data_IF_852584792740
#
_entry.id   IF_852584792740
#
_cell.length_a   1.000
_cell.length_b   1.000
_cell.length_c   1.000
_cell.angle_alpha   90.00
_cell.angle_beta   90.00
_cell.angle_gamma   90.00
#
_symmetry.space_group_name_H-M   'P 1'
#
loop_
_entity.id
_entity.type
_entity.pdbx_description
1 polymer ?
#
# COMPACT_ATOMS: atom_id res chain seq x y z
N UNK A 1 -9.50 -15.08 -22.78
CA UNK A 1 -8.37 -15.27 -22.47
C UNK A 1 -7.82 -14.07 -21.67
N UNK A 2 -7.09 -14.10 -20.45
CA UNK A 2 -6.63 -13.03 -19.59
C UNK A 2 -5.68 -12.24 -20.28
N UNK A 3 -5.50 -11.33 -20.65
CA UNK A 3 -4.05 -10.30 -21.33
C UNK A 3 -2.89 -10.61 -19.86
N UNK A 4 -2.03 -11.58 -20.15
CA UNK A 4 -1.11 -12.56 -19.41
C UNK A 4 -0.60 -11.71 -19.13
N UNK A 5 0.48 -11.00 -19.86
CA UNK A 5 1.77 -9.68 -19.42
C UNK A 5 1.20 -9.19 -18.80
N UNK A 6 0.01 -7.96 -18.91
CA UNK A 6 -1.05 -6.83 -18.44
C UNK A 6 -1.35 -8.18 -16.87
N UNK A 7 -1.49 -8.49 -17.02
CA UNK A 7 -2.24 -9.38 -15.40
C UNK A 7 -1.10 -9.28 -14.63
N UNK A 8 0.15 -10.46 -15.34
CA UNK A 8 1.27 -10.69 -14.67
C UNK A 8 1.90 -9.36 -13.90
N UNK A 9 1.87 -8.28 -14.47
CA UNK A 9 2.77 -7.30 -14.54
C UNK A 9 2.12 -6.01 -12.91
N UNK A 10 0.59 -6.18 -12.89
CA UNK A 10 -0.64 -5.67 -12.03
C UNK A 10 -0.20 -6.60 -10.72
N UNK A 11 -0.14 -7.71 -10.83
CA UNK A 11 0.15 -8.93 -9.54
C UNK A 11 1.25 -8.68 -8.43
N UNK A 12 2.47 -8.41 -10.01
CA UNK A 12 3.89 -8.55 -9.41
C UNK A 12 3.68 -6.48 -8.82
N UNK A 13 3.34 -5.73 -9.36
CA UNK A 13 3.15 -3.90 -8.61
C UNK A 13 2.24 -4.09 -7.35
N UNK A 14 1.62 -4.84 -7.50
CA UNK A 14 0.48 -5.31 -6.19
C UNK A 14 0.83 -5.39 -4.59
N UNK A 15 1.98 -6.77 -5.44
CA UNK A 15 2.56 -7.78 -4.20
C UNK A 15 3.79 -6.66 -3.63
N UNK A 16 4.41 -5.91 -4.54
CA UNK A 16 5.59 -5.15 -4.22
C UNK A 16 4.89 -3.86 -3.36
N UNK A 17 3.75 -3.45 -3.62
CA UNK A 17 3.09 -2.80 -2.47
C UNK A 17 2.55 -3.03 -1.36
N UNK A 18 2.07 -4.46 -1.43
CA UNK A 18 1.82 -4.70 -0.49
C UNK A 18 2.78 -5.19 0.67
N UNK A 19 4.36 -5.65 -0.19
CA UNK A 19 5.68 -5.55 0.92
C UNK A 19 5.78 -5.03 1.60
N UNK A 20 5.92 -3.17 1.06
CA UNK A 20 6.64 -1.90 1.07
C UNK A 20 5.30 -1.16 2.40
N UNK A 21 4.28 -1.60 2.14
CA UNK A 21 3.05 -1.20 3.53
C UNK A 21 3.04 -2.03 4.55
N UNK A 22 3.41 -2.88 4.42
CA UNK A 22 3.69 -3.94 5.47
C UNK A 22 5.14 -3.70 6.24
N UNK A 23 6.12 -3.57 5.33
CA UNK A 23 7.31 -3.14 6.26
C UNK A 23 6.96 -1.77 6.74
N UNK A 24 7.10 -0.39 5.91
CA UNK A 24 6.71 0.88 6.43
C UNK A 24 5.87 0.65 8.14
N UNK A 25 4.52 -0.11 8.34
CA UNK A 25 3.80 0.26 9.12
C UNK A 25 4.24 -0.27 10.12
N UNK A 26 4.81 -1.66 10.25
CA UNK A 26 5.60 -2.56 10.80
C UNK A 26 6.71 -1.90 11.62
N UNK A 27 7.61 -1.06 10.86
CA UNK A 27 8.64 -0.35 11.21
C UNK A 27 7.71 1.02 12.20
N UNK A 28 7.12 1.52 11.69
CA UNK A 28 6.14 2.70 12.67
C UNK A 28 5.73 2.14 13.86
N UNK A 29 5.07 0.79 13.70
CA UNK A 29 4.71 0.32 14.92
C UNK A 29 5.93 -0.16 15.63
N UNK A 30 7.14 -0.72 15.39
CA UNK A 30 7.75 -0.59 16.11
C UNK A 30 8.55 0.76 16.81
N UNK A 31 8.69 1.64 15.97
CA UNK A 31 9.12 2.76 16.94
C UNK A 31 8.45 3.85 17.62
N UNK A 32 7.04 3.58 17.55
CA UNK A 32 5.96 3.96 18.35
C UNK A 32 6.17 3.16 19.64
N UNK A 33 6.22 1.74 19.70
CA UNK A 33 6.46 1.10 20.85
C UNK A 33 7.46 0.91 21.49
N UNK A 34 8.93 1.85 21.26
CA UNK A 34 9.92 1.61 21.65
C UNK A 34 9.29 3.19 22.20
N UNK A 35 9.40 4.66 21.75
CA UNK A 35 8.79 5.15 22.78
C UNK A 35 8.08 5.69 23.48
N UNK A 36 7.09 4.39 23.81
CA UNK A 36 5.93 4.60 24.78
C UNK A 36 4.66 5.60 24.38
N UNK A 37 4.77 5.29 22.97
CA UNK A 37 3.44 6.10 22.14
C UNK A 37 2.37 5.11 21.81
N UNK A 38 0.73 6.26 22.02
CA UNK A 38 0.02 5.09 21.34
C UNK A 38 0.32 4.76 19.88
N UNK A 39 -0.32 3.81 19.22
CA UNK A 39 0.00 3.35 18.33
C UNK A 39 -1.87 3.41 17.78
N UNK A 40 -1.78 3.81 16.42
CA UNK A 40 -3.06 4.33 15.82
C UNK A 40 -3.24 2.48 15.46
N UNK A 41 -4.79 2.33 15.41
CA UNK A 41 -5.54 1.00 14.77
C UNK A 41 -5.09 0.68 13.48
N UNK A 42 -5.11 1.91 12.11
CA UNK A 42 -5.10 1.70 11.15
C UNK A 42 -3.43 1.31 10.63
N UNK A 43 -2.73 1.39 11.36
CA UNK A 43 -1.21 0.78 11.29
C UNK A 43 -1.56 -0.52 10.99
N UNK A 44 -2.22 -1.13 12.20
CA UNK A 44 -2.76 -2.77 12.16
C UNK A 44 -3.45 -2.95 10.93
N UNK A 45 -4.76 -2.02 10.89
CA UNK A 45 -5.02 -2.45 9.48
C UNK A 45 -4.48 -2.55 7.99
N UNK A 46 -3.52 -1.46 8.21
CA UNK A 46 -2.67 -1.13 6.81
C UNK A 46 -2.07 -2.70 6.93
N UNK A 47 -1.41 -2.84 7.85
CA UNK A 47 -0.13 -4.24 7.76
C UNK A 47 -1.11 -5.70 7.73
N UNK A 48 -2.34 -6.00 8.18
CA UNK A 48 -3.29 -6.68 7.43
C UNK A 48 -3.59 -6.39 6.06
N UNK A 49 -4.27 -5.71 5.79
CA UNK A 49 -4.71 -5.21 3.96
C UNK A 49 -3.39 -5.81 3.41
N UNK A 50 -1.69 -4.98 3.38
CA UNK A 50 -0.86 -5.42 2.64
C UNK A 50 -0.45 -6.87 2.66
N UNK A 51 -0.89 -7.34 4.05
CA UNK A 51 -0.35 -9.05 4.38
C UNK A 51 -1.62 -10.05 3.38
N UNK A 52 -2.70 -9.32 3.39
CA UNK A 52 -3.73 -10.09 2.47
C UNK A 52 -3.88 -10.07 1.17
N UNK A 53 -3.47 -8.84 1.10
CA UNK A 53 -3.13 -8.56 -0.65
C UNK A 53 -1.89 -9.26 -0.88
N UNK A 54 -0.83 -10.02 -0.58
CA UNK A 54 0.70 -10.67 -0.77
C UNK A 54 0.06 -12.44 -0.76
N UNK A 55 -1.05 -12.89 -0.06
CA UNK A 55 -1.45 -13.76 -0.03
C UNK A 55 -2.48 -13.91 -1.50
N UNK A 56 -3.51 -12.85 -1.50
CA UNK A 56 -3.89 -13.01 -2.49
C UNK A 56 -3.20 -13.28 -3.72
N UNK A 57 -1.88 -12.27 -3.89
CA UNK A 57 -0.96 -12.14 -5.30
C UNK A 57 -0.68 -13.49 -5.34
N UNK A 58 -0.18 -14.22 -4.23
CA UNK A 58 0.31 -15.72 -4.23
C UNK A 58 -0.50 -16.77 -4.94
N UNK A 59 -1.76 -16.49 -4.48
CA UNK A 59 -3.12 -17.92 -4.81
C UNK A 59 -3.47 -17.34 -6.00
N UNK A 60 -3.63 -16.22 -6.63
CA UNK A 60 -3.83 -15.33 -8.07
C UNK A 60 -2.78 -16.25 -8.98
N UNK A 61 -1.38 -16.46 -8.64
CA UNK A 61 -0.46 -16.62 -9.57
C UNK A 61 -0.58 -18.30 -9.86
N UNK A 62 -0.76 -18.74 -8.50
CA UNK A 62 -0.56 -20.30 -8.02
C UNK A 62 -1.85 -20.54 -9.04
N UNK A 63 -3.06 -20.21 -9.02
CA UNK A 63 -4.05 -20.88 -10.07
C UNK A 63 -4.37 -20.38 -11.61
N UNK A 64 -3.43 -19.28 -11.73
CA UNK A 64 -3.07 -19.34 -13.27
C UNK A 64 -2.15 -20.27 -13.42
N UNK A 65 -1.01 -20.65 -12.91
CA UNK A 65 -0.23 -21.78 -13.55
C UNK A 65 -1.19 -22.67 -13.52
N UNK A 66 -2.01 -23.36 -13.03
CA UNK A 66 -2.68 -24.64 -13.04
C UNK A 66 -4.43 -24.73 -13.65
N UNK A 67 -3.81 -23.56 -14.29
CA UNK A 67 -5.34 -23.23 -15.56
C UNK A 67 -6.59 -23.16 -14.90
N UNK A 68 -6.63 -23.05 -13.16
CA UNK A 68 -7.80 -22.83 -12.98
C UNK A 68 -8.49 -21.73 -12.36
N UNK A 69 -7.75 -20.38 -12.77
CA UNK A 69 -8.38 -18.91 -12.49
C UNK A 69 -9.46 -18.31 -12.89
N UNK A 70 -10.39 -19.03 -12.03
CA UNK A 70 -12.13 -18.29 -12.52
C UNK A 70 -12.18 -16.43 -12.42
N UNK A 71 -12.77 -15.82 -12.98
CA UNK A 71 -12.52 -14.57 -12.93
C UNK A 71 -13.42 -13.98 -12.01
N UNK A 72 -14.81 -14.54 -11.69
CA UNK A 72 -15.79 -14.31 -10.42
C UNK A 72 -14.91 -14.18 -8.94
N UNK A 73 -14.23 -15.65 -8.56
CA UNK A 73 -13.27 -14.73 -7.39
C UNK A 73 -12.15 -13.59 -7.28
N UNK A 74 -11.71 -13.82 -8.25
CA UNK A 74 -10.90 -12.33 -8.30
C UNK A 74 -11.69 -11.24 -8.91
N UNK A 75 -12.44 -11.02 -9.36
CA UNK A 75 -13.29 -9.72 -9.35
C UNK A 75 -13.79 -9.26 -7.82
N UNK A 76 -14.46 -10.34 -6.97
CA UNK A 76 -14.33 -10.07 -5.44
C UNK A 76 -13.59 -10.24 -4.59
N UNK A 77 -12.54 -10.74 -4.76
CA UNK A 77 -11.56 -10.50 -3.73
C UNK A 77 -10.75 -9.25 -3.99
N UNK A 78 -10.21 -8.26 -5.56
CA UNK A 78 -9.74 -6.79 -5.56
C UNK A 78 -10.45 -6.08 -5.79
N UNK A 79 -12.09 -6.39 -5.65
CA UNK A 79 -13.07 -5.41 -4.97
C UNK A 79 -12.78 -5.43 -3.56
N UNK A 80 -13.06 -6.24 -2.91
CA UNK A 80 -12.77 -6.15 -1.34
C UNK A 80 -11.26 -5.97 -1.22
N UNK A 81 -10.50 -5.96 -1.80
CA UNK A 81 -9.02 -5.43 -1.72
C UNK A 81 -8.99 -3.59 -1.54
N UNK A 82 -9.26 -3.38 -3.16
CA UNK A 82 -9.97 -1.92 -3.41
C UNK A 82 -10.48 -1.08 -2.18
N UNK A 83 -11.85 -1.79 -1.56
CA UNK A 83 -12.04 -1.25 -0.68
C UNK A 83 -11.26 -0.87 0.40
N UNK A 84 -10.29 -1.84 1.19
CA UNK A 84 -9.35 -1.93 2.02
C UNK A 84 -8.19 -1.30 1.86
N UNK A 85 -7.42 -0.61 0.80
CA UNK A 85 -6.67 0.57 0.21
C UNK A 85 -7.32 1.45 0.62
N UNK A 86 -8.47 1.58 -0.19
CA UNK A 86 -9.24 3.18 -0.14
C UNK A 86 -8.99 3.44 1.33
N UNK A 87 -9.77 2.66 2.29
CA UNK A 87 -10.15 3.07 3.59
C UNK A 87 -8.78 3.42 4.04
N UNK A 88 -7.76 2.24 3.83
CA UNK A 88 -5.92 2.85 4.63
C UNK A 88 -5.96 4.36 4.09
N UNK A 89 -5.95 4.66 2.73
CA UNK A 89 -5.27 5.58 2.29
C UNK A 89 -6.47 6.84 2.82
N UNK A 90 -7.84 6.76 3.22
CA UNK A 90 -8.77 8.34 3.61
C UNK A 90 -7.97 8.71 4.98
N UNK A 91 -7.58 7.29 5.30
CA UNK A 91 -6.68 7.47 6.90
C UNK A 91 -5.41 7.81 6.73
N UNK A 92 -4.83 7.51 6.07
CA UNK A 92 -3.57 8.05 5.74
C UNK A 92 -2.88 9.11 5.16
N UNK A 93 -4.08 9.73 4.81
CA UNK A 93 -4.17 11.48 4.01
C UNK A 93 -4.53 12.04 5.07
N UNK A 94 -5.39 11.65 5.89
CA UNK A 94 -6.18 12.76 7.06
C UNK A 94 -4.65 13.04 8.02
N UNK A 95 -4.19 11.92 8.51
CA UNK A 95 -2.83 11.95 8.95
C UNK A 95 -1.45 12.63 8.51
N UNK A 96 -1.52 12.73 7.04
CA UNK A 96 -0.34 12.88 6.45
C UNK A 96 -0.40 14.79 6.41
N UNK A 97 -2.17 14.97 5.64
CA UNK A 97 -2.41 16.40 5.41
C UNK A 97 -3.87 17.29 6.33
N UNK A 98 -4.11 16.79 7.06
CA UNK A 98 -5.08 16.62 8.36
C UNK A 98 -4.79 18.23 8.63
N UNK A 99 -6.17 19.03 8.96
CA UNK A 99 -5.94 20.34 9.33
C UNK A 99 -5.08 20.36 11.40
N UNK A 100 -5.02 19.70 11.77
CA UNK A 100 -4.90 19.54 13.09
C UNK A 100 -3.47 19.09 13.15
N UNK A 101 -2.18 20.02 13.00
CA UNK A 101 -0.87 19.04 13.11
C UNK A 101 -0.52 18.04 12.28
N UNK A 102 -0.44 18.10 10.86
CA UNK A 102 -0.34 17.39 9.54
C UNK A 102 1.53 16.83 9.76
N UNK A 103 1.72 15.51 9.81
CA UNK A 103 2.82 15.03 9.55
C UNK A 103 3.79 15.62 8.22
N UNK A 104 2.57 16.13 7.14
CA UNK A 104 3.59 16.79 6.38
C UNK A 104 4.20 18.25 6.48
N UNK A 105 3.25 18.88 7.51
CA UNK A 105 3.69 20.28 7.96
C UNK A 105 4.69 20.24 8.94
N UNK A 106 4.92 19.18 9.47
CA UNK A 106 5.64 18.67 10.76
C UNK A 106 7.30 18.70 9.99
N UNK A 107 7.18 17.55 8.97
CA UNK A 107 8.38 17.63 8.10
C UNK A 107 8.97 18.69 7.65
N UNK A 108 8.08 19.78 6.56
CA UNK A 108 8.71 20.66 6.28
C UNK A 108 9.16 21.82 6.90
N UNK A 109 8.31 22.09 8.20
CA UNK A 109 8.62 23.01 9.11
C UNK A 109 9.74 22.59 10.04
N UNK A 110 10.32 21.26 10.34
CA UNK A 110 11.26 20.93 11.61
C UNK A 110 12.17 20.32 10.84
N UNK A 111 11.98 19.63 10.04
CA UNK A 111 12.82 18.47 9.13
C UNK A 111 13.42 19.45 7.66
N UNK A 112 12.80 20.02 6.88
CA UNK A 112 13.43 20.02 5.03
C UNK A 112 13.72 21.40 5.51
N UNK A 113 12.97 22.45 6.30
CA UNK A 113 13.29 23.54 6.42
C UNK A 113 14.64 24.55 6.66
N UNK A 114 14.95 23.33 8.23
CA UNK A 114 16.43 23.56 9.03
C UNK A 114 17.47 23.15 7.99
N UNK A 115 18.19 23.97 7.14
CA UNK A 115 19.05 24.10 6.68
C UNK A 115 20.38 22.84 6.12
N UNK A 116 21.19 22.82 5.23
CA UNK A 116 22.31 21.49 5.63
C UNK A 116 23.07 21.67 6.38
N UNK A 117 22.71 19.91 7.19
CA UNK A 117 23.93 20.03 8.63
C UNK A 117 24.99 18.96 8.17
N UNK A 118 25.89 20.01 8.14
CA UNK A 118 27.08 18.69 7.96
C UNK A 118 28.18 18.40 9.41
N UNK A 119 28.15 17.24 9.44
CA UNK A 119 29.16 16.85 10.48
C UNK A 119 28.77 15.44 10.76
N UNK A 120 29.81 15.00 11.63
CA UNK A 120 29.61 13.52 12.92
C UNK A 120 28.78 14.13 14.11
N UNK A 121 28.21 14.75 14.46
CA UNK A 121 26.98 15.04 15.25
C UNK A 121 25.99 14.43 15.72
N UNK A 122 25.73 13.87 16.78
CA UNK A 122 24.36 13.12 17.08
C UNK A 122 23.08 14.05 16.89
N UNK A 123 23.27 15.36 17.06
CA UNK A 123 22.11 15.92 16.00
C UNK A 123 22.18 15.79 14.88
N UNK A 124 23.13 15.79 13.85
CA UNK A 124 22.79 15.19 12.05
C UNK A 124 22.46 13.42 12.12
N UNK A 125 22.48 12.68 13.25
CA UNK A 125 22.03 11.55 12.99
C UNK A 125 20.68 11.62 12.94
N UNK A 126 20.12 12.29 14.59
CA UNK A 126 18.92 12.15 14.95
C UNK A 126 18.07 13.00 13.35
N UNK A 127 18.44 13.78 13.12
CA UNK A 127 18.04 14.71 11.71
C UNK A 127 17.39 13.76 10.41
N UNK A 128 18.84 12.64 9.82
CA UNK A 128 18.65 11.76 8.88
C UNK A 128 17.95 10.93 9.39
N UNK A 129 17.86 10.15 10.80
CA UNK A 129 16.33 9.74 11.32
C UNK A 129 15.01 10.00 11.08
N UNK A 130 14.97 11.57 11.34
CA UNK A 130 13.29 12.07 11.32
C UNK A 130 13.34 12.31 9.72
N UNK A 131 14.20 12.99 8.43
CA UNK A 131 14.04 12.69 7.05
C UNK A 131 13.42 11.02 6.48
N UNK A 132 14.22 10.52 7.29
CA UNK A 132 13.84 8.62 7.26
C UNK A 132 12.49 8.65 7.36
N UNK A 133 11.92 9.17 8.30
CA UNK A 133 10.53 8.71 9.00
C UNK A 133 9.56 9.98 7.82
N UNK A 134 9.35 10.90 7.90
CA UNK A 134 8.94 11.93 6.71
C UNK A 134 9.17 11.05 5.07
N UNK A 135 9.88 10.59 4.68
CA UNK A 135 10.08 9.84 3.33
C UNK A 135 9.65 8.61 3.24
N UNK A 136 9.34 8.02 4.62
CA UNK A 136 8.26 5.99 4.61
C UNK A 136 6.93 6.90 4.48
N UNK A 137 6.61 8.08 5.34
CA UNK A 137 5.21 8.30 5.27
C UNK A 137 4.79 8.19 3.59
N UNK A 138 5.67 9.24 2.88
CA UNK A 138 5.39 9.68 1.72
C UNK A 138 5.08 8.56 1.20
N UNK A 139 5.87 7.72 1.02
CA UNK A 139 6.35 6.34 0.28
C UNK A 139 5.04 5.65 0.53
N UNK A 140 4.92 5.42 1.87
CA UNK A 140 3.39 4.53 2.35
C UNK A 140 2.50 5.03 1.37
N UNK A 141 1.99 6.26 1.52
CA UNK A 141 0.71 6.80 0.96
C UNK A 141 0.80 6.76 -0.43
N UNK A 142 2.18 6.71 -1.34
CA UNK A 142 2.37 6.33 -2.83
C UNK A 142 1.56 4.91 -2.66
N UNK A 143 2.46 4.06 -1.96
CA UNK A 143 1.62 2.19 -2.78
C UNK A 143 0.45 2.77 -2.05
N UNK A 144 0.35 2.73 -1.10
CA UNK A 144 -1.67 2.41 -1.04
C UNK A 144 -2.58 3.49 -2.19
N UNK A 145 -1.80 4.27 -2.45
CA UNK A 145 -2.44 5.23 -4.18
C UNK A 145 -2.62 4.10 -5.22
N UNK A 146 -1.02 3.66 -5.32
CA UNK A 146 -1.03 2.65 -6.33
C UNK A 146 -1.82 1.40 -6.30
N UNK A 147 -1.63 1.01 -4.84
CA UNK A 147 -2.06 -0.43 -5.16
C UNK A 147 -4.02 -0.52 -4.87
N UNK A 148 -4.50 0.74 -4.57
CA UNK A 148 -6.07 0.96 -5.02
C UNK A 148 -6.15 0.93 -6.48
N UNK A 149 -5.37 2.11 -7.21
CA UNK A 149 -5.68 1.82 -8.32
C UNK A 149 -5.24 0.25 -9.39
N UNK A 150 -4.41 0.24 -9.11
CA UNK A 150 -4.37 -1.58 -9.53
C UNK A 150 -5.13 -2.64 -8.87
N UNK A 151 -5.77 -2.23 -7.87
CA UNK A 151 -6.47 -3.58 -7.05
C UNK A 151 -8.00 -3.22 -8.46
N UNK A 152 -8.61 -1.41 -8.88
CA UNK A 152 -9.25 -1.50 -9.55
C UNK A 152 -9.50 -1.98 -11.02
N UNK A 153 -8.38 -1.65 -11.18
CA UNK A 153 -7.69 -2.29 -12.82
C UNK A 153 -8.04 -3.67 -12.86
N UNK A 154 -7.79 -4.23 -11.93
CA UNK A 154 -7.54 -6.03 -12.03
C UNK A 154 -8.73 -6.40 -12.19
N UNK A 155 -9.87 -5.62 -11.11
CA UNK A 155 -11.37 -5.52 -11.05
C UNK A 155 -11.72 -5.62 -12.17
N UNK A 156 -11.31 -4.50 -13.02
CA UNK A 156 -11.97 -3.93 -14.24
C UNK A 156 -12.05 -5.40 -15.61
N UNK A 157 -10.09 -5.85 -15.16
CA UNK A 157 -9.96 -6.82 -16.27
C UNK A 157 -10.75 -8.01 -16.04
N UNK A 158 -10.69 -8.55 -14.70
CA UNK A 158 -11.51 -9.58 -14.28
C UNK A 158 -13.10 -9.47 -15.04
N UNK A 159 -13.76 -8.28 -14.70
CA UNK A 159 -15.15 -8.14 -14.90
C UNK A 159 -15.37 -8.37 -16.46
N UNK A 160 -14.25 -7.94 -17.69
CA UNK A 160 -14.26 -8.19 -19.05
C UNK A 160 -14.06 -9.41 -19.64
N UNK A 161 -13.44 -10.24 -18.66
CA UNK A 161 -13.06 -11.53 -19.38
C UNK A 161 -14.70 -11.96 -18.68
N UNK A 162 -14.81 -11.78 -17.72
CA UNK A 162 -16.49 -12.42 -17.20
C UNK A 162 -17.73 -12.15 -18.15
N UNK A 163 -17.84 -11.23 -18.52
CA UNK A 163 -18.56 -10.69 -19.87
C UNK A 163 -18.06 -11.14 -21.09
N UNK A 164 -17.02 -11.26 -21.99
CA UNK A 164 -17.00 -12.09 -22.59
C UNK A 164 -17.13 -13.61 -22.13
N UNK A 165 -16.69 -14.30 -21.89
CA UNK A 165 -17.03 -15.40 -21.62
C UNK A 165 -19.06 -15.83 -21.51
N UNK A 166 -19.63 -15.03 -20.90
CA UNK A 166 -20.75 -14.63 -21.27
C UNK A 166 -21.41 -14.83 -21.98
N UNK A 167 -20.87 -14.01 -23.28
CA UNK A 167 -21.11 -13.60 -24.32
C UNK A 167 -20.98 -15.29 -25.39
N UNK A 168 -20.28 -15.84 -25.08
CA UNK A 168 -20.40 -17.04 -26.06
C UNK A 168 -20.99 -18.20 -25.53
N UNK A 169 -21.86 -18.18 -24.29
CA UNK A 169 -23.00 -19.20 -24.19
C UNK A 169 -23.92 -19.01 -24.29
N UNK A 170 -24.43 -17.46 -24.95
CA UNK A 170 -25.90 -17.04 -25.71
C UNK A 170 -25.87 -16.98 -26.85
#
# INVERSE_FOLDING_TARGET
>A
MWPEVALSLLLFVLFVCGAITVGTYSYFTYVQTRLMVSIPWYYYFLIATGSLTMIFVIVAVVLYYIHLLLPLPIVLASFILFIFWLTGLVKASIELWGPMGSVNDNCVRYVYAAGFWGGRSLDTLARIQQEGMCNLWKTAFAMEMIASFVSVWICLMGWQVMSAARERYV
#
